data_IF_864289642054
#
_entry.id   IF_864289642054
#
_cell.length_a   1.000
_cell.length_b   1.000
_cell.length_c   1.000
_cell.angle_alpha   90.00
_cell.angle_beta   90.00
_cell.angle_gamma   90.00
#
_symmetry.space_group_name_H-M   'P 1'
#
loop_
_entity.id
_entity.type
_entity.pdbx_description
1 polymer ?
#
# COMPACT_ATOMS: atom_id res chain seq x y z
N UNK A 1 0.88 8.45 5.74
CA UNK A 1 1.65 7.50 4.54
C UNK A 1 0.56 6.29 3.97
N UNK A 2 -0.58 5.79 4.50
CA UNK A 2 -1.41 4.83 3.92
C UNK A 2 -2.11 5.38 2.66
N UNK A 3 -2.52 6.73 2.99
CA UNK A 3 -3.05 7.72 1.45
C UNK A 3 -2.11 7.48 0.67
N UNK A 4 -1.06 8.11 0.52
CA UNK A 4 0.24 8.00 -0.39
C UNK A 4 0.69 7.05 -1.30
N UNK A 5 0.25 5.57 -0.10
CA UNK A 5 0.58 4.52 -0.77
C UNK A 5 -0.86 4.08 -1.85
N UNK A 6 -1.59 4.30 -1.24
CA UNK A 6 -2.93 4.56 -2.02
C UNK A 6 -2.94 5.23 -3.24
N UNK A 7 -2.60 6.41 -3.40
CA UNK A 7 -2.73 7.09 -4.45
C UNK A 7 -1.47 6.58 -5.38
N UNK A 8 -0.50 6.07 -5.15
CA UNK A 8 0.99 5.54 -5.76
C UNK A 8 0.05 4.22 -6.28
N UNK A 9 -0.57 3.39 -5.45
CA UNK A 9 -0.77 2.13 -5.62
C UNK A 9 -2.31 2.11 -7.34
N UNK A 10 -2.72 2.99 -6.77
CA UNK A 10 -3.62 3.16 -7.84
C UNK A 10 -3.28 4.02 -9.17
N UNK A 11 -2.45 4.52 -9.33
CA UNK A 11 -1.20 5.34 -9.77
C UNK A 11 -0.86 4.70 -10.64
N UNK A 12 -0.27 3.50 -10.14
CA UNK A 12 0.52 2.55 -10.96
C UNK A 12 -0.57 1.69 -11.96
N UNK A 13 -1.52 0.56 -11.05
CA UNK A 13 -3.20 0.97 -12.01
C UNK A 13 -3.13 1.79 -13.11
N UNK A 14 -3.01 2.76 -13.35
CA UNK A 14 -3.60 3.95 -14.43
C UNK A 14 -2.95 3.68 -15.67
N UNK A 15 -0.87 3.89 -14.67
CA UNK A 15 -0.24 3.94 -15.69
C UNK A 15 0.43 2.77 -16.50
N UNK A 16 -0.02 1.65 -15.52
CA UNK A 16 0.14 0.47 -16.25
C UNK A 16 -1.15 -0.44 -16.47
N UNK A 17 -1.15 -0.98 -15.27
CA UNK A 17 -2.66 -2.23 -15.16
C UNK A 17 -2.27 -2.74 -13.79
N UNK A 18 -3.12 -3.74 -13.26
CA UNK A 18 -3.64 -4.21 -11.87
C UNK A 18 -2.68 -5.05 -11.92
N UNK A 19 -2.15 -5.93 -12.65
CA UNK A 19 -1.20 -7.00 -12.38
C UNK A 19 0.01 -6.36 -11.97
N UNK A 20 0.38 -5.53 -13.04
CA UNK A 20 1.82 -4.81 -12.98
C UNK A 20 1.63 -4.27 -11.09
N UNK A 21 1.15 -3.20 -10.77
CA UNK A 21 0.68 -2.61 -9.49
C UNK A 21 0.95 -3.63 -8.55
N UNK A 22 0.09 -5.01 -8.55
CA UNK A 22 0.46 -6.06 -7.67
C UNK A 22 1.43 -6.69 -7.49
N UNK A 23 1.91 -6.83 -8.72
CA UNK A 23 3.74 -7.51 -8.57
C UNK A 23 4.85 -6.85 -8.18
N UNK A 24 4.56 -5.60 -8.18
CA UNK A 24 5.25 -4.54 -7.69
C UNK A 24 5.29 -4.07 -6.19
N UNK A 25 3.95 -4.96 -5.59
CA UNK A 25 4.23 -4.41 -4.30
C UNK A 25 4.38 -6.11 -3.65
N UNK A 26 4.60 -6.82 -4.43
CA UNK A 26 6.00 -8.19 -3.70
C UNK A 26 7.73 -7.57 -3.40
N UNK A 27 7.64 -6.27 -4.11
CA UNK A 27 8.80 -5.81 -3.70
C UNK A 27 8.92 -5.34 -1.77
N UNK A 28 7.82 -5.08 -1.57
CA UNK A 28 7.51 -5.03 0.06
C UNK A 28 8.09 -5.23 1.28
N UNK A 29 8.29 -6.71 0.99
CA UNK A 29 9.27 -7.76 1.76
C UNK A 29 10.64 -7.35 2.08
N UNK A 30 11.50 -7.51 1.04
CA UNK A 30 13.09 -6.79 0.72
C UNK A 30 12.86 -5.49 1.49
N UNK A 31 12.06 -4.32 1.37
CA UNK A 31 11.83 -2.95 1.86
C UNK A 31 11.86 -3.02 3.44
N UNK A 32 10.55 -3.63 3.74
CA UNK A 32 10.81 -4.01 5.21
C UNK A 32 11.92 -4.39 5.63
N UNK A 33 12.23 -5.46 5.54
CA UNK A 33 13.99 -6.31 5.58
C UNK A 33 14.72 -5.12 5.87
N UNK A 34 14.82 -4.01 5.17
CA UNK A 34 15.85 -3.21 5.04
C UNK A 34 15.43 -2.10 6.18
N UNK A 35 14.05 -1.68 6.06
CA UNK A 35 13.72 -0.16 6.86
C UNK A 35 13.06 -0.72 8.09
N UNK A 36 12.45 -1.41 8.80
CA UNK A 36 11.85 -2.04 9.92
C UNK A 36 12.96 -2.13 10.78
N UNK A 37 14.41 -2.55 10.84
CA UNK A 37 15.36 -2.31 11.86
C UNK A 37 16.17 -1.09 12.47
N UNK A 38 15.65 -0.31 11.14
CA UNK A 38 15.89 1.30 11.78
C UNK A 38 14.81 1.93 12.40
N UNK A 39 13.55 1.98 12.58
CA UNK A 39 12.07 2.01 12.92
C UNK A 39 12.51 1.66 13.69
N UNK A 40 11.48 0.38 14.28
CA UNK A 40 12.12 -0.30 15.34
C UNK A 40 13.19 -0.73 16.40
N UNK A 41 14.09 -0.33 16.24
CA UNK A 41 15.31 -0.31 16.73
C UNK A 41 16.10 -2.06 17.05
N UNK A 42 15.24 -2.56 16.07
CA UNK A 42 15.72 -4.19 16.81
C UNK A 42 17.31 -4.55 15.20
N UNK A 43 18.24 -5.53 15.61
CA UNK A 43 18.95 -6.03 14.70
C UNK A 43 18.87 -6.02 13.67
N UNK A 44 19.74 -6.26 12.67
CA UNK A 44 19.36 -6.47 10.83
C UNK A 44 19.25 -7.84 10.98
N UNK A 45 18.07 -8.50 10.08
CA UNK A 45 18.24 -10.41 10.33
C UNK A 45 18.51 -10.33 8.36
N UNK A 46 19.52 -10.78 8.18
CA UNK A 46 19.72 -11.45 7.17
C UNK A 46 19.11 -12.43 6.17
N UNK A 47 18.25 -13.04 6.81
CA UNK A 47 17.78 -13.94 6.18
C UNK A 47 16.12 -13.32 6.17
N UNK A 48 15.74 -12.18 6.74
CA UNK A 48 14.35 -11.54 6.00
C UNK A 48 14.21 -10.95 5.17
N UNK A 49 15.82 -10.07 4.47
CA UNK A 49 16.49 -9.68 3.37
C UNK A 49 16.65 -10.97 2.59
N UNK A 50 16.98 -11.63 2.71
CA UNK A 50 17.40 -13.04 1.68
C UNK A 50 15.95 -13.28 1.10
N UNK A 51 14.93 -13.59 1.76
CA UNK A 51 13.50 -13.89 1.26
C UNK A 51 13.06 -12.87 0.89
N UNK A 52 13.02 -11.51 1.16
CA UNK A 52 12.62 -10.30 0.56
C UNK A 52 13.40 -10.36 -1.51
N UNK A 53 14.47 -10.85 -1.30
CA UNK A 53 15.36 -10.64 -2.09
C UNK A 53 14.63 -12.05 -3.56
N UNK A 54 14.49 -13.15 -2.71
CA UNK A 54 13.98 -14.28 -3.09
C UNK A 54 12.99 -13.70 -3.96
N UNK A 55 12.11 -12.56 -3.52
CA UNK A 55 10.68 -12.49 -4.38
C UNK A 55 11.16 -11.60 -6.00
N UNK A 56 12.79 -10.82 -6.04
CA UNK A 56 12.87 -10.39 -7.20
C UNK A 56 12.91 -10.95 -8.38
N UNK A 57 13.53 -11.69 -8.43
CA UNK A 57 13.08 -13.12 -10.14
C UNK A 57 11.80 -12.99 -10.34
N UNK A 58 11.18 -13.36 -10.09
CA UNK A 58 9.72 -13.57 -9.82
C UNK A 58 9.29 -11.54 -10.29
N UNK A 59 9.50 -10.81 -9.70
CA UNK A 59 8.83 -9.21 -10.25
C UNK A 59 9.81 -9.21 -11.18
N UNK A 60 10.99 -9.42 -11.83
CA UNK A 60 11.68 -9.36 -12.93
C UNK A 60 11.07 -9.95 -14.01
N UNK A 61 10.50 -10.98 -13.92
CA UNK A 61 9.75 -11.65 -15.05
C UNK A 61 8.40 -11.00 -15.57
N UNK A 62 7.64 -10.31 -14.81
CA UNK A 62 6.30 -9.73 -14.83
C UNK A 62 6.67 -8.37 -15.46
N UNK A 63 7.73 -7.71 -15.10
CA UNK A 63 8.02 -6.54 -15.06
C UNK A 63 8.95 -6.23 -16.19
N UNK A 64 9.62 -7.48 -16.64
CA UNK A 64 10.91 -7.50 -17.77
C UNK A 64 10.01 -7.65 -19.46
N UNK A 65 8.96 -7.98 -19.13
CA UNK A 65 8.15 -8.40 -20.34
C UNK A 65 6.69 -6.89 -20.45
N UNK A 66 6.61 -5.71 -20.05
CA UNK A 66 5.79 -4.81 -19.31
C UNK A 66 6.44 -3.72 -21.11
N UNK A 67 5.38 -3.41 -21.77
CA UNK A 67 5.64 -2.04 -22.58
C UNK A 67 6.71 -1.01 -22.19
N UNK A 68 7.15 0.03 -23.09
CA UNK A 68 7.91 0.88 -22.32
C UNK A 68 6.89 1.89 -22.02
N UNK A 69 6.04 1.83 -22.43
CA UNK A 69 4.59 3.43 -21.77
C UNK A 69 4.14 3.06 -20.52
N UNK A 70 4.19 1.96 -19.82
CA UNK A 70 3.90 0.79 -18.70
C UNK A 70 5.13 1.10 -18.10
N UNK A 71 6.23 2.13 -17.95
CA UNK A 71 7.50 1.93 -16.87
C UNK A 71 7.05 2.64 -16.06
N UNK A 72 6.42 4.01 -16.69
CA UNK A 72 6.27 4.87 -15.46
C UNK A 72 5.72 4.37 -14.71
N UNK A 73 4.14 2.94 -14.58
CA UNK A 73 3.71 2.95 -14.04
C UNK A 73 4.64 1.41 -13.05
N UNK A 74 5.62 1.02 -13.61
CA UNK A 74 6.56 0.11 -12.35
C UNK A 74 7.01 1.38 -11.43
N UNK A 75 7.71 1.66 -11.95
CA UNK A 75 8.29 3.16 -11.06
C UNK A 75 7.79 3.54 -9.70
N UNK A 76 6.33 4.09 -10.31
CA UNK A 76 4.89 4.36 -9.25
C UNK A 76 4.59 3.40 -8.35
N UNK A 77 4.73 2.29 -8.98
CA UNK A 77 4.38 1.19 -7.96
C UNK A 77 5.90 0.55 -7.26
N UNK A 78 6.84 0.15 -7.45
CA UNK A 78 7.60 0.18 -6.29
C UNK A 78 7.67 1.16 -5.50
N UNK A 79 7.30 2.30 -5.68
CA UNK A 79 7.02 3.30 -4.66
C UNK A 79 6.25 3.50 -3.67
N UNK A 80 4.60 2.75 -4.37
CA UNK A 80 3.83 2.06 -3.59
C UNK A 80 4.58 0.87 -2.53
N UNK A 81 4.83 0.17 -3.11
CA UNK A 81 5.90 -1.07 -2.33
C UNK A 81 6.61 -0.11 -0.92
N UNK A 82 7.43 0.44 -1.10
CA UNK A 82 8.56 1.33 -0.24
C UNK A 82 7.85 1.94 0.84
N UNK A 83 6.34 2.33 0.21
CA UNK A 83 5.38 3.21 1.24
C UNK A 83 4.87 2.31 2.08
N UNK A 84 4.22 1.18 1.71
CA UNK A 84 3.83 0.37 2.61
C UNK A 84 5.04 -0.54 3.26
N UNK A 85 5.90 -0.68 2.94
CA UNK A 85 6.69 -1.01 3.81
C UNK A 85 7.34 -0.41 5.04
N UNK A 86 7.50 1.27 4.97
CA UNK A 86 7.78 2.40 6.23
C UNK A 86 6.38 2.22 7.41
N UNK A 87 5.11 2.24 6.17
CA UNK A 87 3.59 2.44 6.95
C UNK A 87 3.63 1.02 7.75
N UNK A 88 4.26 -0.48 7.64
CA UNK A 88 3.80 -1.47 8.45
C UNK A 88 4.96 -1.51 9.50
N UNK A 89 6.29 -0.81 9.23
CA UNK A 89 7.44 -0.94 10.05
C UNK A 89 6.53 0.28 11.25
N UNK A 90 6.16 1.26 11.16
CA UNK A 90 5.90 2.26 11.75
C UNK A 90 4.58 1.72 12.52
N UNK A 91 3.85 0.94 11.41
CA UNK A 91 2.23 0.70 12.52
C UNK A 91 3.25 -0.26 13.71
N UNK A 92 4.10 -1.16 13.66
CA UNK A 92 4.68 -2.25 14.13
C UNK A 92 5.10 -1.75 15.35
N UNK A 93 5.57 -0.46 15.59
CA UNK A 93 5.77 0.62 16.45
C UNK A 93 4.73 1.13 17.36
N UNK A 94 3.77 1.34 17.02
CA UNK A 94 3.07 2.22 17.36
C UNK A 94 1.47 1.35 18.29
N UNK A 95 1.65 -0.06 17.44
CA UNK A 95 0.81 -0.49 18.36
C UNK A 95 1.20 -1.18 19.54
N UNK A 96 2.46 -1.22 19.36
CA UNK A 96 3.19 -1.89 20.84
C UNK A 96 2.76 -0.75 22.17
N UNK A 97 2.31 0.25 22.30
CA UNK A 97 1.29 1.45 22.70
C UNK A 97 -0.27 1.24 22.89
N UNK A 98 -0.99 1.28 21.34
CA UNK A 98 -2.47 1.56 21.02
C UNK A 98 -2.81 0.33 21.06
N UNK A 99 -4.61 0.73 21.23
CA UNK A 99 -5.41 -0.38 20.88
C UNK A 99 -5.46 -0.50 19.15
N UNK A 100 -5.14 -1.58 18.83
CA UNK A 100 -5.31 -2.06 17.32
C UNK A 100 -6.35 -1.35 15.87
N UNK A 101 -7.71 -1.36 16.81
CA UNK A 101 -8.60 -0.87 16.24
C UNK A 101 -8.74 1.18 15.98
N UNK A 102 -8.31 1.59 17.70
CA UNK A 102 -8.18 3.18 17.71
C UNK A 102 -6.82 3.58 16.50
N UNK A 103 -5.85 2.43 16.46
CA UNK A 103 -4.52 3.11 15.56
C UNK A 103 -5.47 2.63 14.15
N UNK A 104 -6.17 1.69 13.62
CA UNK A 104 -6.65 1.69 11.96
C UNK A 104 -7.49 2.92 11.43
N UNK A 105 -8.20 3.15 13.19
CA UNK A 105 -9.28 4.38 12.62
C UNK A 105 -9.14 6.05 12.36
N UNK A 106 -7.67 6.02 12.86
CA UNK A 106 -6.52 7.11 13.31
C UNK A 106 -6.19 6.99 11.36
N UNK A 107 -5.40 6.18 11.05
CA UNK A 107 -4.93 5.76 10.01
C UNK A 107 -6.01 6.03 8.79
N UNK A 108 -7.07 5.02 8.89
CA UNK A 108 -7.59 5.47 7.32
C UNK A 108 -8.57 6.80 7.68
N UNK A 109 -9.04 7.00 8.98
CA UNK A 109 -9.60 8.56 9.08
C UNK A 109 -8.35 9.48 8.50
N UNK A 110 -7.17 10.00 9.12
CA UNK A 110 -5.96 10.89 8.48
C UNK A 110 -6.37 10.20 6.90
N UNK A 111 -6.46 9.38 6.63
CA UNK A 111 -5.91 8.99 5.02
C UNK A 111 -7.41 9.39 4.12
N UNK A 112 -8.31 9.52 4.83
CA UNK A 112 -9.55 9.93 3.82
C UNK A 112 -9.77 11.26 4.08
N UNK A 113 -9.55 11.88 4.93
CA UNK A 113 -9.20 13.45 5.10
C UNK A 113 -8.37 14.17 3.83
N UNK A 114 -6.96 13.49 3.91
CA UNK A 114 -5.92 13.89 3.25
C UNK A 114 -6.29 13.55 1.70
N UNK A 115 -6.93 12.49 1.23
CA UNK A 115 -7.23 12.22 -0.33
C UNK A 115 -8.70 13.40 -0.44
N UNK A 116 -9.72 13.39 0.41
CA UNK A 116 -10.41 14.82 0.35
C UNK A 116 -9.79 16.02 0.15
N UNK A 117 -8.85 16.43 0.55
CA UNK A 117 -8.36 17.45 0.31
C UNK A 117 -7.80 17.46 -1.29
N UNK A 118 -7.00 16.09 -1.22
CA UNK A 118 -6.16 16.32 -2.53
C UNK A 118 -6.72 16.23 -3.65
N UNK A 119 -8.30 15.96 -3.38
CA UNK A 119 -9.17 15.28 -4.30
C UNK A 119 -9.07 16.44 -5.84
N UNK A 120 -9.23 17.78 -5.33
CA UNK A 120 -9.61 18.72 -6.13
C UNK A 120 -8.36 18.91 -7.15
N UNK A 121 -6.93 18.92 -6.51
CA UNK A 121 -5.92 18.26 -7.13
C UNK A 121 -5.80 17.74 -8.20
N UNK A 122 -6.06 16.55 -7.76
CA UNK A 122 -6.23 14.71 -8.58
C UNK A 122 -6.36 15.03 -10.20
N UNK A 123 -8.35 16.06 -9.52
CA UNK A 123 -8.56 16.60 -11.04
C UNK A 123 -7.70 17.00 -12.52
N UNK A 124 -6.59 17.36 -11.77
CA UNK A 124 -5.72 18.32 -12.53
C UNK A 124 -4.65 16.88 -13.38
N UNK A 125 -4.12 16.14 -12.66
CA UNK A 125 -3.38 15.35 -13.37
C UNK A 125 -4.23 13.91 -14.24
N UNK A 126 -3.22 14.26 -15.28
CA UNK A 126 -3.65 13.29 -16.90
C UNK A 126 -4.15 11.64 -16.24
N UNK A 127 -5.24 11.20 -16.52
CA UNK A 127 -5.58 9.78 -16.10
C UNK A 127 -6.85 9.55 -14.63
N UNK A 128 -6.47 10.88 -13.92
CA UNK A 128 -7.21 11.16 -13.25
C UNK A 128 -8.26 12.05 -13.02
N UNK A 129 -8.57 12.45 -14.11
CA UNK A 129 -9.13 13.95 -14.43
C UNK A 129 -10.79 13.15 -15.01
N UNK A 130 -12.02 13.72 -14.16
CA UNK A 130 -13.35 13.28 -14.33
C UNK A 130 -14.16 13.89 -13.01
N UNK A 131 -15.29 13.87 -13.05
CA UNK A 131 -16.63 14.17 -12.27
C UNK A 131 -15.41 13.67 -10.92
N UNK A 132 -15.83 15.05 -9.56
CA UNK A 132 -14.96 14.33 -8.62
C UNK A 132 -15.74 13.37 -7.70
N UNK A 133 -17.54 13.54 -7.93
CA UNK A 133 -18.06 13.46 -7.12
C UNK A 133 -18.87 12.78 -8.96
N UNK A 134 -19.57 11.41 -8.40
CA UNK A 134 -19.82 10.68 -9.34
C UNK A 134 -20.61 9.73 -8.45
N UNK A 135 -21.78 9.60 -8.28
CA UNK A 135 -22.69 8.36 -7.69
C UNK A 135 -22.61 7.16 -8.15
N UNK A 136 -21.80 6.29 -7.37
CA UNK A 136 -21.86 4.72 -7.82
C UNK A 136 -23.04 4.25 -8.60
N UNK A 137 -23.33 3.21 -9.32
CA UNK A 137 -24.61 2.57 -9.68
C UNK A 137 -24.46 1.41 -8.33
N UNK A 138 -25.30 1.09 -8.32
CA UNK A 138 -26.03 0.22 -7.30
C UNK A 138 -25.08 -1.14 -7.15
N UNK A 139 -24.30 -1.76 -8.29
CA UNK A 139 -23.36 -2.79 -8.41
C UNK A 139 -21.89 -2.31 -7.77
N UNK A 140 -21.76 -1.24 -8.46
CA UNK A 140 -20.73 -0.60 -7.86
C UNK A 140 -20.44 -0.38 -6.07
N UNK A 141 -21.67 0.11 -5.74
CA UNK A 141 -21.65 0.35 -4.51
C UNK A 141 -21.44 -0.72 -3.92
N UNK A 142 -22.36 -1.67 -4.11
CA UNK A 142 -21.89 -3.23 -3.27
C UNK A 142 -20.10 -3.97 -3.61
N UNK A 143 -19.63 -3.41 -4.78
CA UNK A 143 -18.16 -3.76 -5.23
C UNK A 143 -17.55 -3.12 -3.72
N UNK A 144 -17.54 -1.51 -4.05
CA UNK A 144 -17.40 -0.38 -3.36
C UNK A 144 -17.44 -0.99 -1.82
N UNK A 145 -18.74 -1.19 -1.10
CA UNK A 145 -18.86 -1.88 0.17
C UNK A 145 -17.82 -3.38 0.75
N UNK A 146 -17.45 -3.88 0.17
CA UNK A 146 -16.66 -4.84 -0.32
C UNK A 146 -15.36 -4.43 -0.22
N UNK A 147 -14.78 -4.17 -1.06
CA UNK A 147 -13.57 -3.36 -0.67
C UNK A 147 -12.80 -2.80 0.09
N UNK A 148 -14.21 -1.73 0.72
CA UNK A 148 -13.65 -1.35 2.20
C UNK A 148 -13.94 -2.03 3.52
N UNK A 149 -14.77 -2.73 3.97
CA UNK A 149 -15.28 -3.60 5.19
C UNK A 149 -14.01 -5.06 4.62
N UNK A 150 -14.34 -5.80 3.86
CA UNK A 150 -13.74 -6.96 4.01
C UNK A 150 -12.39 -6.70 3.15
N UNK A 151 -11.86 -6.20 2.17
CA UNK A 151 -10.40 -6.06 1.56
C UNK A 151 -9.94 -5.10 2.34
N UNK A 152 -10.06 -3.94 3.12
CA UNK A 152 -9.91 -2.69 3.76
C UNK A 152 -9.46 -2.95 5.13
N UNK A 153 -10.92 -2.93 5.75
CA UNK A 153 -10.83 -2.64 7.21
C UNK A 153 -10.97 -3.89 7.91
N UNK A 154 -11.00 -5.32 7.53
CA UNK A 154 -10.86 -6.92 8.26
C UNK A 154 -9.14 -6.50 8.30
N UNK A 155 -8.43 -6.49 6.83
CA UNK A 155 -7.19 -7.21 6.74
C UNK A 155 -6.16 -5.87 7.69
N UNK A 156 -6.66 -4.78 8.09
CA UNK A 156 -5.92 -3.92 8.61
C UNK A 156 -6.25 -4.01 10.10
N UNK A 157 -7.28 -4.27 10.71
CA UNK A 157 -7.49 -4.81 11.75
C UNK A 157 -7.21 -6.22 12.26
N UNK A 158 -6.64 -6.84 11.61
CA UNK A 158 -6.38 -8.17 11.75
C UNK A 158 -5.08 -8.24 11.62
N UNK A 159 -4.30 -7.30 10.78
CA UNK A 159 -2.78 -6.97 10.57
C UNK A 159 -2.37 -6.43 11.73
N UNK A 160 -2.86 -5.84 12.58
CA UNK A 160 -2.93 -4.81 13.44
C UNK A 160 -2.69 -5.50 14.60
N UNK A 161 -3.65 -6.47 15.19
CA UNK A 161 -3.91 -7.47 16.12
C UNK A 161 -2.62 -8.79 15.87
N UNK A 162 -2.29 -8.71 14.49
CA UNK A 162 -1.18 -10.16 14.44
C UNK A 162 -0.33 -9.55 14.68
N UNK A 163 0.58 -8.06 14.27
CA UNK A 163 1.62 -7.77 14.71
C UNK A 163 1.71 -7.48 16.20
N UNK A 164 0.74 -7.17 17.15
CA UNK A 164 0.56 -7.34 18.36
C UNK A 164 1.17 -8.51 19.11
N UNK A 165 0.59 -9.59 18.16
CA UNK A 165 0.76 -11.17 18.93
C UNK A 165 2.36 -11.60 18.72
N UNK A 166 3.16 -10.98 17.69
CA UNK A 166 4.71 -11.74 16.87
C UNK A 166 5.80 -11.21 17.44
N UNK A 167 5.35 -9.01 18.11
CA UNK A 167 6.30 -8.53 18.49
C UNK A 167 7.04 -9.18 19.99
N UNK A 168 6.18 -10.26 20.55
CA UNK A 168 6.55 -10.59 21.85
C UNK A 168 7.47 -11.50 21.70
#
# INVERSE_FOLDING_TARGET
LVALHWLTFYGAIKLANASVAATCIALAPAFTAMIEPWVTRRPFDARELFFGIATLPGVAMVVGGVPHEMRAGIAVGALSALLVAVFGSLNKRMVEGGQPLTVTALELGAGTVLLTALAPLMALVPGFGGALLVLPGLHDAALLVVLSLVCTLMPFALALVALRQVSA
#
